data_IF_845031923740
#
_entry.id   IF_845031923740
#
_cell.length_a   1.000
_cell.length_b   1.000
_cell.length_c   1.000
_cell.angle_alpha   90.00
_cell.angle_beta   90.00
_cell.angle_gamma   90.00
#
_symmetry.space_group_name_H-M   'P 1'
#
loop_
_entity.id
_entity.type
_entity.pdbx_description
1 polymer ?
#
# COMPACT_ATOMS: atom_id res chain seq x y z
N UNK A 1 -1.85 14.32 10.05
CA UNK A 1 -2.12 14.12 8.41
C UNK A 1 -2.47 12.69 8.35
N UNK A 2 -3.31 11.96 7.58
CA UNK A 2 -3.23 10.92 7.45
C UNK A 2 -2.88 10.26 6.11
N UNK A 3 -2.44 9.61 5.35
CA UNK A 3 -2.57 9.15 3.76
C UNK A 3 -3.14 8.04 3.46
N UNK A 4 -3.94 8.38 2.72
CA UNK A 4 -4.69 7.32 1.59
C UNK A 4 -4.32 6.86 0.38
N UNK A 5 -3.56 5.54 0.72
CA UNK A 5 -3.35 4.70 -0.27
C UNK A 5 -3.36 3.54 -1.16
N UNK A 6 -3.31 3.37 -2.36
CA UNK A 6 -4.30 2.44 -3.19
C UNK A 6 -3.14 1.29 -3.86
N UNK A 7 -3.48 0.25 -3.65
CA UNK A 7 -2.55 -0.90 -4.23
C UNK A 7 -3.59 -0.99 -5.29
N UNK A 8 -3.16 -0.06 -6.30
CA UNK A 8 -3.42 -0.37 -7.44
C UNK A 8 -3.22 -1.90 -8.14
N UNK A 9 -4.37 -2.77 -8.46
CA UNK A 9 -3.92 -4.31 -9.01
C UNK A 9 -5.80 -4.45 -8.91
N UNK A 10 -5.24 -5.57 -10.27
CA UNK A 10 -7.11 -6.02 -10.12
C UNK A 10 -7.43 -7.56 -9.55
N UNK A 11 -8.21 -7.69 -9.23
CA UNK A 11 -8.89 -8.75 -8.22
C UNK A 11 -8.06 -10.15 -8.52
N UNK A 12 -7.31 -10.51 -9.44
CA UNK A 12 -6.87 -11.89 -9.59
C UNK A 12 -5.16 -11.83 -8.44
N UNK A 13 -4.55 -10.48 -8.98
CA UNK A 13 -3.37 -10.10 -8.47
C UNK A 13 -3.55 -10.50 -7.13
N UNK A 14 -4.47 -9.73 -6.39
CA UNK A 14 -4.33 -9.80 -4.47
C UNK A 14 -4.64 -11.29 -4.40
N UNK A 15 -4.95 -12.80 -5.33
CA UNK A 15 -4.87 -13.77 -4.87
C UNK A 15 -4.36 -14.70 -5.11
N UNK A 16 -2.70 -14.33 -5.50
CA UNK A 16 -1.75 -14.87 -5.47
C UNK A 16 -1.27 -15.94 -6.74
N UNK A 17 -2.62 -15.41 -7.76
CA UNK A 17 -2.47 -16.47 -9.32
C UNK A 17 -0.85 -16.22 -9.90
N UNK A 18 -0.05 -17.05 -10.91
CA UNK A 18 1.13 -17.00 -10.98
C UNK A 18 0.65 -15.97 -12.32
N UNK A 19 2.01 -15.45 -12.18
CA UNK A 19 2.09 -13.99 -13.36
C UNK A 19 1.57 -14.45 -14.88
N UNK A 20 2.11 -15.37 -15.07
CA UNK A 20 2.37 -15.99 -16.39
C UNK A 20 0.39 -16.39 -16.86
N UNK A 21 -0.20 -16.55 -15.57
CA UNK A 21 -1.72 -16.85 -15.65
C UNK A 21 -3.26 -15.34 -16.00
N UNK A 22 -2.40 -14.51 -15.84
CA UNK A 22 -3.08 -13.12 -15.78
C UNK A 22 -3.65 -12.24 -16.74
N UNK A 23 -3.43 -13.04 -17.76
CA UNK A 23 -3.87 -12.45 -19.37
C UNK A 23 -5.08 -13.27 -19.61
N UNK A 24 -5.57 -14.56 -19.12
CA UNK A 24 -6.50 -15.65 -18.93
C UNK A 24 -7.43 -15.04 -17.90
N UNK A 25 -7.63 -13.88 -17.47
CA UNK A 25 -8.41 -13.50 -16.54
C UNK A 25 -9.29 -12.42 -16.82
N UNK A 26 -10.63 -12.59 -16.77
CA UNK A 26 -11.27 -11.08 -17.23
C UNK A 26 -10.74 -10.12 -16.46
N UNK A 27 -9.98 -8.63 -17.06
CA UNK A 27 -9.74 -7.66 -16.89
C UNK A 27 -10.63 -6.59 -15.84
N UNK A 28 -11.06 -6.28 -14.55
CA UNK A 28 -11.70 -5.66 -13.95
C UNK A 28 -11.53 -4.40 -13.32
N UNK A 29 -10.18 -3.80 -13.52
CA UNK A 29 -9.50 -2.46 -12.70
C UNK A 29 -10.47 -1.65 -12.40
N UNK A 30 -11.15 -1.14 -13.98
CA UNK A 30 -11.67 0.15 -13.86
C UNK A 30 -12.99 -0.38 -13.43
N UNK A 31 -13.61 -1.18 -13.13
CA UNK A 31 -15.21 -1.27 -12.23
C UNK A 31 -15.01 -1.08 -10.76
N UNK A 32 -14.06 -1.11 -10.20
CA UNK A 32 -13.48 -0.86 -9.07
C UNK A 32 -13.02 0.28 -9.09
N UNK A 33 -12.02 1.10 -9.82
CA UNK A 33 -11.35 1.94 -9.96
C UNK A 33 -11.78 3.48 -10.06
N UNK A 34 -12.89 3.64 -11.07
CA UNK A 34 -13.62 4.43 -11.76
C UNK A 34 -14.24 5.06 -10.11
N UNK A 35 -15.37 4.03 -9.62
CA UNK A 35 -15.83 4.12 -8.18
C UNK A 35 -15.18 4.73 -7.22
N UNK A 36 -13.60 4.64 -7.01
CA UNK A 36 -12.97 4.98 -6.06
C UNK A 36 -12.52 6.33 -6.36
N UNK A 37 -12.04 6.79 -7.50
CA UNK A 37 -12.09 8.21 -8.02
C UNK A 37 -13.14 9.03 -7.69
N UNK A 38 -13.93 8.39 -8.24
CA UNK A 38 -15.52 9.02 -7.81
C UNK A 38 -15.68 9.51 -6.57
N UNK A 39 -15.17 8.94 -5.73
CA UNK A 39 -15.10 9.39 -3.95
C UNK A 39 -13.86 10.12 -4.21
N UNK A 40 -12.64 10.05 -4.60
CA UNK A 40 -11.72 10.79 -3.97
C UNK A 40 -11.59 12.04 -4.77
N UNK A 41 -12.67 12.35 -5.89
CA UNK A 41 -13.18 13.24 -6.66
C UNK A 41 -13.63 14.42 -5.47
N UNK A 42 -15.10 13.66 -5.20
CA UNK A 42 -16.21 14.29 -4.62
C UNK A 42 -15.34 14.94 -3.07
N UNK A 43 -14.75 13.61 -2.68
CA UNK A 43 -13.82 14.53 -1.15
C UNK A 43 -12.54 15.65 -1.21
N UNK A 44 -12.64 16.06 -2.88
CA UNK A 44 -11.11 16.80 -2.95
C UNK A 44 -9.94 16.11 -2.44
N UNK A 45 -9.69 14.88 -2.16
CA UNK A 45 -8.80 14.28 -1.84
C UNK A 45 -7.60 13.69 -2.74
N UNK A 46 -6.72 13.74 -2.75
CA UNK A 46 -5.01 12.96 -3.38
C UNK A 46 -4.64 11.91 -2.28
N UNK A 47 -4.80 10.81 -3.50
CA UNK A 47 -4.45 9.21 -3.33
C UNK A 47 -3.00 9.24 -3.67
N UNK A 48 -2.26 8.07 -2.80
CA UNK A 48 -0.83 7.31 -3.35
C UNK A 48 -1.48 6.18 -4.07
N UNK A 49 -1.00 5.76 -5.45
CA UNK A 49 -1.18 4.48 -6.44
C UNK A 49 0.11 4.04 -6.29
N UNK A 50 0.34 3.07 -5.26
CA UNK A 50 1.33 1.98 -5.40
C UNK A 50 0.88 1.02 -6.68
N UNK A 51 1.51 1.59 -7.82
CA UNK A 51 1.66 0.56 -8.94
C UNK A 51 2.09 -0.20 -9.24
N UNK A 52 0.95 -2.09 -10.00
CA UNK A 52 2.29 -2.39 -10.50
C UNK A 52 2.80 -2.13 -11.65
N UNK A 53 4.09 -2.12 -12.26
CA UNK A 53 4.91 -2.07 -13.45
C UNK A 53 4.42 -2.82 -14.80
N UNK A 54 3.81 -3.73 -14.23
CA UNK A 54 2.75 -4.26 -15.21
C UNK A 54 1.68 -3.44 -15.77
N UNK A 55 0.99 -3.39 -14.71
CA UNK A 55 -0.22 -2.19 -14.64
C UNK A 55 -0.15 -0.92 -15.80
N UNK A 56 1.18 -0.37 -15.46
CA UNK A 56 2.13 0.77 -16.42
C UNK A 56 2.04 0.41 -17.64
N UNK A 57 3.08 -0.43 -17.82
CA UNK A 57 2.66 -1.02 -19.60
C UNK A 57 1.33 -1.63 -19.94
N UNK A 58 0.69 -2.33 -19.49
CA UNK A 58 -0.81 -2.18 -20.22
C UNK A 58 -1.39 -1.37 -20.45
N UNK A 59 -1.53 -0.04 -19.30
CA UNK A 59 -2.60 0.91 -18.85
C UNK A 59 -1.84 2.24 -19.07
N UNK A 60 -0.93 2.70 -19.84
CA UNK A 60 -0.52 3.61 -19.64
C UNK A 60 -1.12 5.20 -19.50
N UNK A 61 -2.13 5.02 -20.53
CA UNK A 61 -3.33 6.23 -20.09
C UNK A 61 -3.95 6.50 -19.13
N UNK A 62 -4.15 5.22 -17.80
CA UNK A 62 -4.98 5.20 -16.66
C UNK A 62 -3.68 6.07 -15.99
N UNK A 63 -2.26 5.55 -15.91
CA UNK A 63 -1.48 5.99 -15.07
C UNK A 63 -1.23 7.62 -15.31
N UNK A 64 -1.07 8.23 -16.76
CA UNK A 64 -1.58 9.50 -16.62
C UNK A 64 -2.65 10.57 -16.22
N UNK A 65 -3.71 9.74 -16.24
CA UNK A 65 -5.13 9.92 -16.20
C UNK A 65 -4.73 10.03 -14.48
N UNK A 66 -4.61 9.15 -13.45
CA UNK A 66 -3.85 9.42 -12.21
C UNK A 66 -3.40 10.61 -11.70
N UNK A 67 -2.18 10.67 -12.16
CA UNK A 67 -0.77 11.41 -12.13
C UNK A 67 -1.70 13.09 -12.66
N UNK A 68 -1.97 13.05 -13.88
CA UNK A 68 -2.38 14.56 -14.38
C UNK A 68 -3.97 14.63 -13.15
N UNK A 69 -4.76 13.83 -12.38
CA UNK A 69 -5.29 14.09 -12.00
C UNK A 69 -5.06 14.81 -10.10
N UNK A 70 -3.83 14.53 -10.11
CA UNK A 70 -3.13 15.22 -9.08
C UNK A 70 -3.13 13.82 -7.55
N UNK A 71 -2.95 12.95 -8.58
CA UNK A 71 -2.44 11.68 -7.29
C UNK A 71 -1.50 11.46 -7.21
N UNK A 72 -0.38 10.65 -6.73
CA UNK A 72 1.03 10.37 -6.62
C UNK A 72 0.70 9.01 -7.00
N UNK A 73 2.10 8.93 -8.24
CA UNK A 73 1.85 7.68 -8.90
C UNK A 73 3.60 6.79 -7.63
N UNK A 74 3.26 5.45 -7.10
CA UNK A 74 4.34 5.13 -6.85
C UNK A 74 4.22 3.69 -7.48
N UNK A 75 5.70 3.07 -6.76
CA UNK A 75 5.78 1.44 -7.44
C UNK A 75 5.34 0.71 -5.98
N UNK A 76 4.90 -0.70 -6.98
CA UNK A 76 4.48 -1.72 -6.22
C UNK A 76 5.27 -2.84 -6.29
N UNK A 77 6.26 -2.63 -7.26
CA UNK A 77 6.99 -4.17 -8.10
C UNK A 77 6.45 -4.13 -9.71
N UNK A 78 6.93 -5.44 -10.22
CA UNK A 78 6.30 -5.38 -11.81
C UNK A 78 5.41 -5.93 -12.00
N UNK A 79 5.86 -7.32 -11.08
CA UNK A 79 4.90 -8.98 -11.24
C UNK A 79 4.03 -9.01 -9.79
N UNK A 80 3.95 -8.16 -8.85
CA UNK A 80 3.38 -8.82 -7.71
C UNK A 80 4.34 -9.90 -7.03
N UNK A 81 5.01 -10.12 -6.86
CA UNK A 81 6.33 -10.97 -6.45
C UNK A 81 6.53 -10.58 -5.19
N UNK A 82 6.70 -12.05 -4.18
CA UNK A 82 6.72 -11.64 -2.50
C UNK A 82 8.60 -11.11 -2.69
N UNK A 83 8.67 -10.17 -2.11
CA UNK A 83 10.40 -9.80 -2.09
C UNK A 83 10.77 -11.02 -1.66
N UNK A 84 10.80 -11.58 -0.14
CA UNK A 84 11.03 -12.78 -0.07
C UNK A 84 11.65 -13.97 -0.93
N UNK A 85 10.83 -14.48 -1.74
CA UNK A 85 10.71 -15.15 -2.89
C UNK A 85 11.51 -15.13 -3.99
N UNK A 86 11.90 -13.90 -4.39
CA UNK A 86 12.97 -13.36 -4.71
C UNK A 86 14.85 -13.41 -5.08
N UNK A 87 15.45 -13.15 -5.76
CA UNK A 87 16.95 -12.85 -5.61
C UNK A 87 16.93 -11.13 -5.26
N UNK A 88 17.86 -10.72 -4.47
CA UNK A 88 18.43 -9.25 -4.99
C UNK A 88 18.63 -9.13 -5.82
N UNK A 89 18.85 -9.60 -6.98
CA UNK A 89 19.14 -9.05 -8.72
C UNK A 89 17.98 -9.38 -9.53
N UNK A 90 16.51 -10.75 -8.73
CA UNK A 90 15.28 -10.11 -9.29
C UNK A 90 14.77 -9.20 -8.85
N UNK A 91 14.90 -8.84 -7.41
CA UNK A 91 14.50 -7.73 -7.37
C UNK A 91 14.64 -6.48 -7.88
N UNK A 92 15.88 -6.23 -7.69
CA UNK A 92 16.69 -4.82 -8.46
C UNK A 92 15.71 -4.64 -9.66
N UNK A 93 15.80 -5.55 -10.34
CA UNK A 93 15.02 -5.75 -11.54
C UNK A 93 13.81 -5.44 -11.81
N UNK A 94 13.29 -5.70 -11.06
CA UNK A 94 11.38 -5.75 -10.96
C UNK A 94 11.63 -4.37 -10.88
N UNK A 95 12.35 -3.49 -9.63
CA UNK A 95 11.71 -1.91 -9.20
C UNK A 95 12.46 -1.16 -10.27
N UNK A 96 13.67 -1.19 -10.71
CA UNK A 96 13.94 -0.54 -11.69
C UNK A 96 13.19 -0.87 -13.02
N UNK A 97 12.74 -1.57 -13.36
CA UNK A 97 12.01 -1.55 -14.50
C UNK A 97 10.49 -0.86 -14.49
N UNK A 98 9.94 -1.20 -13.01
CA UNK A 98 8.68 -0.42 -12.54
C UNK A 98 8.85 1.13 -12.68
N UNK A 99 9.88 1.73 -11.91
CA UNK A 99 10.37 2.60 -11.89
C UNK A 99 10.55 3.46 -13.13
N UNK A 100 11.44 2.88 -13.97
CA UNK A 100 11.34 3.21 -15.09
C UNK A 100 10.46 3.88 -16.10
N UNK A 101 8.94 2.42 -16.10
CA UNK A 101 8.18 2.97 -16.95
C UNK A 101 7.18 3.45 -16.56
N UNK A 102 7.02 4.08 -14.90
CA UNK A 102 5.73 4.68 -14.40
C UNK A 102 6.29 6.42 -14.56
N UNK A 103 8.13 6.81 -14.52
CA UNK A 103 8.30 7.81 -14.76
C UNK A 103 8.34 8.51 -16.23
N UNK A 104 8.52 7.51 -17.45
CA UNK A 104 8.28 7.48 -18.41
C UNK A 104 6.93 7.79 -19.03
N UNK A 105 5.90 7.38 -18.32
CA UNK A 105 4.70 7.93 -18.31
C UNK A 105 4.30 9.33 -17.89
N UNK A 106 4.36 9.35 -16.82
CA UNK A 106 4.17 10.55 -15.93
C UNK A 106 5.19 11.69 -16.37
N UNK A 107 6.24 11.58 -16.36
CA UNK A 107 7.25 12.72 -16.41
C UNK A 107 7.95 12.98 -14.55
N UNK A 108 7.12 12.43 -13.61
CA UNK A 108 7.58 12.51 -12.37
C UNK A 108 7.98 11.54 -11.77
N UNK A 109 9.31 11.75 -11.08
CA UNK A 109 10.26 10.63 -10.27
C UNK A 109 9.44 10.28 -9.43
N UNK A 110 9.58 8.73 -9.40
CA UNK A 110 8.66 7.78 -8.84
C UNK A 110 9.55 7.40 -7.18
N UNK A 111 9.61 8.47 -5.75
CA UNK A 111 10.09 8.02 -5.07
C UNK A 111 9.55 7.36 -4.07
N UNK A 112 8.40 6.87 -3.60
CA UNK A 112 8.19 5.76 -2.83
C UNK A 112 7.42 4.35 -3.34
N UNK A 113 7.95 3.31 -2.98
CA UNK A 113 7.92 1.79 -2.70
C UNK A 113 7.23 1.23 -1.62
N UNK A 114 6.21 0.28 -2.14
CA UNK A 114 5.35 -0.78 -1.16
C UNK A 114 5.52 -1.99 -1.80
N UNK A 115 6.12 -3.15 -1.05
CA UNK A 115 5.91 -4.38 -1.32
C UNK A 115 4.58 -5.29 -1.48
N UNK A 116 4.79 -5.62 -2.61
CA UNK A 116 3.47 -6.88 -2.46
C UNK A 116 3.62 -7.91 -1.23
N UNK A 117 2.15 -7.86 -0.69
CA UNK A 117 1.96 -8.41 0.08
C UNK A 117 2.29 -7.75 1.53
N UNK A 118 3.28 -6.93 1.51
CA UNK A 118 4.04 -6.06 2.75
C UNK A 118 5.52 -7.24 3.53
N UNK A 119 5.85 -7.67 2.23
CA UNK A 119 6.81 -8.77 2.15
C UNK A 119 8.57 -8.53 2.38
N UNK A 120 8.99 -7.25 3.02
CA UNK A 120 10.04 -6.77 3.45
C UNK A 120 9.64 -7.51 4.71
N UNK A 121 10.75 -8.33 5.04
CA UNK A 121 10.52 -9.59 6.59
C UNK A 121 11.91 -9.16 7.05
N UNK A 122 12.20 -9.91 8.17
CA UNK A 122 13.46 -10.17 8.46
C UNK A 122 14.28 -10.94 7.46
N UNK A 123 13.34 -11.57 6.58
CA UNK A 123 14.39 -12.29 5.38
C UNK A 123 14.89 -11.33 4.26
N UNK A 124 14.15 -10.28 4.38
CA UNK A 124 14.23 -9.48 2.83
C UNK A 124 14.72 -7.84 3.31
N UNK A 125 15.18 -7.76 4.96
CA UNK A 125 15.54 -6.57 4.88
C UNK A 125 17.15 -5.94 4.05
N UNK A 126 17.66 -6.99 3.16
CA UNK A 126 18.46 -6.18 1.95
C UNK A 126 18.15 -5.75 0.76
N UNK A 127 16.59 -5.79 0.55
CA UNK A 127 15.70 -5.01 -0.20
C UNK A 127 15.76 -3.32 0.05
N UNK A 128 16.24 -3.02 1.16
CA UNK A 128 15.50 -1.85 1.68
C UNK A 128 17.26 -1.06 0.84
N UNK A 129 18.29 -1.74 1.23
CA UNK A 129 19.43 -1.10 0.81
C UNK A 129 19.66 -1.19 -0.86
N UNK A 130 18.83 -1.99 -1.21
CA UNK A 130 18.63 -1.92 -3.09
C UNK A 130 17.53 -0.66 -3.39
N UNK A 131 16.82 -0.65 -2.48
CA UNK A 131 15.55 0.31 -3.16
C UNK A 131 16.29 2.14 -3.32
N UNK A 132 16.84 1.90 -1.95
CA UNK A 132 17.86 3.09 -2.08
C UNK A 132 19.15 3.50 -3.12
N UNK A 133 19.56 2.40 -3.60
CA UNK A 133 20.67 2.18 -4.68
C UNK A 133 19.83 2.51 -6.00
N UNK A 134 18.30 2.21 -6.11
CA UNK A 134 17.44 2.53 -7.51
C UNK A 134 16.94 3.87 -7.35
N UNK A 135 17.44 4.74 -5.92
CA UNK A 135 16.33 5.96 -6.05
C UNK A 135 15.21 6.25 -5.87
N UNK A 136 15.06 4.85 -4.90
CA UNK A 136 13.80 5.20 -3.74
C UNK A 136 13.98 5.66 -2.45
N UNK A 137 13.45 6.64 -1.99
CA UNK A 137 13.33 7.26 -0.81
C UNK A 137 12.66 7.10 0.57
N UNK A 138 11.63 6.60 -0.03
CA UNK A 138 10.21 6.12 1.15
C UNK A 138 9.97 4.51 0.79
N UNK A 139 9.59 4.03 1.73
CA UNK A 139 9.77 2.65 1.82
C UNK A 139 7.97 2.53 2.32
N UNK A 140 6.86 1.71 2.20
CA UNK A 140 5.98 1.61 2.98
C UNK A 140 5.07 0.37 2.99
N UNK A 141 6.50 -0.71 3.38
CA UNK A 141 6.21 -2.50 3.46
C UNK A 141 6.72 -2.77 4.45
N UNK A 142 6.90 -2.07 5.55
CA UNK A 142 7.12 -2.79 6.71
C UNK A 142 5.85 -2.67 7.60
N UNK A 143 5.18 -3.92 8.31
CA UNK A 143 4.09 -3.86 9.13
C UNK A 143 4.83 -4.31 10.54
N UNK A 144 4.03 -3.36 11.51
CA UNK A 144 4.53 -4.19 13.05
C UNK A 144 3.70 -5.03 13.39
N UNK A 145 2.86 -5.58 12.86
CA UNK A 145 2.20 -7.01 13.13
C UNK A 145 2.79 -8.38 12.80
N UNK A 146 3.36 -9.08 13.20
CA UNK A 146 3.49 -10.13 12.31
C UNK A 146 2.63 -11.26 12.35
N UNK A 147 2.61 -11.73 10.96
CA UNK A 147 1.62 -12.81 10.61
C UNK A 147 2.36 -13.66 10.12
N UNK A 148 2.01 -14.99 9.80
CA UNK A 148 2.91 -16.18 9.14
C UNK A 148 3.16 -15.70 7.59
N UNK A 149 3.05 -14.55 6.98
CA UNK A 149 2.94 -14.00 5.39
C UNK A 149 3.86 -12.77 6.24
N UNK A 150 3.56 -11.90 6.38
CA UNK A 150 4.63 -10.40 6.51
C UNK A 150 4.94 -10.25 7.54
N UNK A 151 5.33 -9.08 8.41
CA UNK A 151 5.30 -8.33 9.34
C UNK A 151 7.60 -8.46 10.37
N UNK A 152 7.48 -7.46 11.34
CA UNK A 152 7.97 -7.32 12.10
C UNK A 152 7.85 -6.98 13.27
N UNK A 153 7.92 -7.54 14.27
CA UNK A 153 7.65 -7.21 15.95
C UNK A 153 7.75 -6.26 16.30
N UNK A 154 9.24 -5.79 16.25
CA UNK A 154 9.66 -4.49 16.85
C UNK A 154 9.68 -3.17 15.81
N UNK A 155 9.21 -3.43 15.19
CA UNK A 155 9.15 -2.10 13.58
C UNK A 155 8.37 -1.42 14.76
N UNK A 156 9.11 0.05 15.18
CA UNK A 156 7.97 1.41 15.40
C UNK A 156 6.79 1.46 14.46
N UNK A 157 5.82 1.87 15.19
CA UNK A 157 4.29 2.19 14.55
C UNK A 157 4.47 3.69 14.26
N UNK A 158 5.51 4.27 13.93
CA UNK A 158 5.32 5.72 13.42
C UNK A 158 6.44 5.77 12.12
N UNK A 159 6.41 6.95 11.38
CA UNK A 159 7.16 7.35 10.38
C UNK A 159 8.77 7.23 11.20
N UNK A 160 9.65 6.03 10.51
CA UNK A 160 10.96 6.32 10.80
C UNK A 160 12.19 6.87 9.74
N UNK A 161 13.27 6.66 10.11
CA UNK A 161 14.23 6.64 8.84
C UNK A 161 15.23 5.52 9.08
N UNK A 162 15.55 4.67 8.62
CA UNK A 162 16.62 3.61 8.35
C UNK A 162 18.40 4.11 8.52
N UNK A 163 19.14 4.24 9.36
CA UNK A 163 19.82 4.35 9.91
C UNK A 163 21.14 4.37 9.07
N UNK A 164 21.27 2.93 8.71
CA UNK A 164 22.58 2.90 7.65
C UNK A 164 21.94 3.08 6.13
N UNK A 165 21.09 3.47 5.27
CA UNK A 165 20.81 3.62 4.15
C UNK A 165 20.23 5.25 3.84
N UNK A 166 19.34 6.03 5.08
CA UNK A 166 18.33 6.68 4.73
C UNK A 166 16.97 6.79 4.49
N UNK A 167 16.70 5.66 4.09
CA UNK A 167 15.44 5.03 3.62
C UNK A 167 14.77 5.58 4.82
N UNK A 168 13.25 6.51 4.21
CA UNK A 168 12.35 6.58 5.42
C UNK A 168 11.61 5.74 5.36
N UNK A 169 11.12 4.60 6.36
CA UNK A 169 9.84 4.00 6.28
C UNK A 169 8.67 4.43 6.67
N UNK A 170 7.78 4.53 6.19
CA UNK A 170 5.65 4.85 6.73
C UNK A 170 5.30 3.41 7.27
N UNK A 171 5.52 2.77 8.24
CA UNK A 171 5.03 1.14 8.53
C UNK A 171 3.52 1.12 8.10
N UNK A 172 2.98 -0.13 8.02
CA UNK A 172 0.94 -0.28 8.47
C UNK A 172 0.67 0.43 9.42
N UNK A 173 -0.17 1.09 8.95
CA UNK A 173 -0.80 1.85 10.53
C UNK A 173 -1.51 0.67 11.21
N UNK A 174 -1.38 0.95 12.79
CA UNK A 174 -1.92 -0.16 13.39
C UNK A 174 -2.88 0.85 14.60
N UNK A 175 -3.38 0.02 15.36
CA UNK A 175 -4.20 0.22 16.26
C UNK A 175 -4.51 -0.36 17.46
N UNK A 176 -4.79 -0.41 18.43
CA UNK A 176 -5.18 -1.05 19.71
C UNK A 176 -6.10 -1.47 20.06
N UNK A 177 -6.62 -3.09 20.08
CA UNK A 177 -8.53 -3.26 20.58
C UNK A 177 -7.79 -4.39 21.74
N UNK A 178 -8.02 -3.58 23.11
CA UNK A 178 -8.58 -4.63 24.24
C UNK A 178 -6.49 -5.12 23.81
N UNK A 179 -6.37 -6.19 23.75
CA UNK A 179 -5.10 -6.65 23.81
C UNK A 179 -4.42 -6.66 22.62
N UNK A 180 -5.07 -7.02 21.40
CA UNK A 180 -4.85 -6.61 19.75
C UNK A 180 -4.12 -5.72 19.41
N UNK A 181 -3.45 -5.43 18.37
CA UNK A 181 -3.11 -4.98 17.25
C UNK A 181 -3.65 -5.64 15.76
N UNK A 182 -4.14 -4.33 15.34
CA UNK A 182 -4.91 -4.69 14.55
C UNK A 182 -4.02 -3.75 13.19
N UNK A 183 -4.19 -3.96 11.96
CA UNK A 183 -4.05 -3.11 10.93
C UNK A 183 -5.20 -2.27 10.26
N UNK A 184 -4.72 -0.93 10.07
CA UNK A 184 -5.85 0.02 9.59
C UNK A 184 -6.16 0.19 7.51
N UNK A 185 -6.83 -0.43 7.42
CA UNK A 185 -6.85 -0.81 5.96
C UNK A 185 -7.37 -2.21 5.49
N UNK A 186 -6.94 -2.53 4.13
CA UNK A 186 -7.59 -3.52 3.19
C UNK A 186 -8.89 -4.41 3.67
N UNK A 187 -8.71 -6.01 3.96
CA UNK A 187 -9.53 -6.29 4.37
C UNK A 187 -10.15 -6.26 5.97
N UNK A 188 -9.28 -5.45 6.92
CA UNK A 188 -10.21 -4.73 8.02
C UNK A 188 -10.79 -4.03 8.08
N UNK A 189 -10.71 -2.75 7.26
CA UNK A 189 -12.05 -2.25 7.18
C UNK A 189 -12.91 -2.72 6.47
N UNK A 190 -13.49 -3.86 6.03
CA UNK A 190 -14.80 -3.94 5.61
C UNK A 190 -15.09 -5.69 5.85
N UNK A 191 -14.51 -5.84 6.92
CA UNK A 191 -14.88 -7.30 7.50
C UNK A 191 -14.95 -6.74 9.00
N UNK A 192 -14.56 -5.91 9.60
CA UNK A 192 -15.18 -5.22 10.90
C UNK A 192 -16.26 -4.00 10.48
N UNK A 193 -17.04 -3.35 11.74
CA UNK A 193 -17.51 -2.57 11.59
C UNK A 193 -17.17 -1.34 11.22
N UNK A 194 -17.35 -0.27 10.68
CA UNK A 194 -16.93 1.16 10.33
C UNK A 194 -16.18 1.83 11.38
N UNK A 195 -16.65 1.54 12.75
CA UNK A 195 -16.39 2.26 13.83
C UNK A 195 -14.88 1.61 14.12
N UNK A 196 -14.43 0.48 13.94
CA UNK A 196 -13.18 -0.30 14.22
C UNK A 196 -11.88 0.93 13.81
N UNK A 197 -12.38 0.79 12.22
CA UNK A 197 -11.32 1.76 11.63
C UNK A 197 -11.07 3.13 11.98
N UNK A 198 -12.52 3.74 12.49
CA UNK A 198 -12.84 4.91 13.09
C UNK A 198 -11.70 5.49 13.63
N UNK A 199 -11.97 4.07 14.89
CA UNK A 199 -11.23 4.49 16.60
C UNK A 199 -9.96 4.58 16.06
N UNK A 200 -9.19 3.48 15.25
CA UNK A 200 -8.17 3.20 15.08
C UNK A 200 -7.40 4.56 14.57
N UNK A 201 -8.17 5.77 12.99
CA UNK A 201 -7.42 6.86 12.86
C UNK A 201 -7.78 7.84 14.32
N UNK A 202 -8.52 7.71 14.60
CA UNK A 202 -8.78 8.66 15.90
C UNK A 202 -7.28 8.48 17.29
N UNK A 203 -7.16 7.17 17.67
CA UNK A 203 -6.59 7.03 18.76
C UNK A 203 -5.23 7.23 18.06
N UNK A 204 -5.01 6.95 16.91
CA UNK A 204 -3.30 8.02 16.17
C UNK A 204 -3.50 9.30 15.78
N UNK A 205 -4.76 9.87 15.63
CA UNK A 205 -4.74 11.03 15.39
C UNK A 205 -4.40 11.51 17.08
N UNK A 206 -4.98 11.49 18.21
CA UNK A 206 -4.91 11.46 19.82
C UNK A 206 -3.39 11.16 20.27
N UNK A 207 -2.56 10.12 19.28
CA UNK A 207 -1.53 9.99 19.79
C UNK A 207 -0.48 11.24 18.95
N UNK A 208 -0.84 11.84 18.04
CA UNK A 208 0.15 12.67 17.44
C UNK A 208 0.70 12.19 16.47
N UNK A 209 0.17 10.53 15.79
CA UNK A 209 0.77 9.54 15.04
C UNK A 209 0.33 9.95 13.43
N UNK A 210 0.97 9.63 12.66
CA UNK A 210 0.50 9.53 10.73
C UNK A 210 -0.57 8.20 10.72
N UNK A 211 -1.14 8.59 10.26
CA UNK A 211 -1.66 6.61 9.61
C UNK A 211 -2.20 6.86 8.08
N UNK A 212 -1.35 5.99 7.74
CA UNK A 212 -1.90 5.06 6.12
C UNK A 212 -2.81 4.29 6.21
N UNK A 213 -3.56 4.80 5.68
CA UNK A 213 -4.85 3.86 5.19
C UNK A 213 -4.52 2.95 3.80
N UNK A 214 -4.93 1.76 3.86
CA UNK A 214 -5.02 1.41 2.33
C UNK A 214 -6.04 0.53 1.98
N UNK A 215 -6.66 0.33 0.95
CA UNK A 215 -7.23 -0.04 0.02
C UNK A 215 -7.13 -0.63 -1.03
N UNK A 216 -7.96 -1.77 -1.77
CA UNK A 216 -7.60 -2.33 -3.75
C UNK A 216 -8.79 -1.55 -4.35
N UNK A 217 -8.52 -1.45 -5.93
CA UNK A 217 -9.71 -1.02 -6.64
C UNK A 217 -10.76 -2.04 -6.60
N UNK A 218 -10.47 -3.08 -6.66
CA UNK A 218 -11.20 -4.63 -6.62
C UNK A 218 -11.90 -4.87 -5.48
N UNK A 219 -11.88 -4.32 -4.40
CA UNK A 219 -12.26 -4.29 -2.84
C UNK A 219 -13.60 -3.64 -3.45
N UNK A 220 -13.52 -2.80 -4.21
CA UNK A 220 -14.71 -1.91 -4.88
C UNK A 220 -15.60 -2.22 -5.87
N UNK A 221 -15.32 -3.32 -6.49
CA UNK A 221 -15.85 -4.55 -7.39
C UNK A 221 -16.54 -5.65 -7.14
N UNK A 222 -17.85 -5.48 -6.55
CA UNK A 222 -18.60 -6.51 -5.45
C UNK A 222 -19.37 -8.09 -6.32
N UNK A 223 -18.84 -7.68 -7.83
CA UNK A 223 -19.03 -8.55 -9.08
C UNK A 223 -17.93 -8.92 -9.63
N UNK A 224 -16.96 -8.88 -9.01
CA UNK A 224 -15.51 -9.84 -10.15
C UNK A 224 -15.95 -11.33 -9.79
N UNK A 225 -15.27 -12.10 -10.82
CA UNK A 225 -15.20 -13.87 -10.49
C UNK A 225 -15.13 -14.24 -9.32
N UNK A 226 -15.90 -15.42 -8.69
CA UNK A 226 -15.69 -15.71 -7.75
C UNK A 226 -14.69 -17.24 -8.34
N UNK A 227 -13.77 -17.88 -7.58
CA UNK A 227 -12.33 -18.58 -8.05
C UNK A 227 -12.41 -19.81 -7.34
N UNK A 228 -11.80 -20.84 -7.32
CA UNK A 228 -11.45 -21.13 -6.18
C UNK A 228 -10.31 -21.36 -5.54
N UNK A 229 -10.77 -20.90 -3.74
CA UNK A 229 -9.12 -20.78 -3.31
C UNK A 229 -9.47 -21.88 -2.10
N UNK A 230 -8.22 -21.42 -1.06
CA UNK A 230 -8.39 -21.51 0.47
C UNK A 230 -9.40 -21.07 0.95
N UNK A 231 -10.33 -21.48 2.15
CA UNK A 231 -11.31 -20.91 2.63
C UNK A 231 -11.22 -19.90 3.32
N UNK A 232 -9.95 -19.94 4.21
CA UNK A 232 -9.84 -18.48 4.83
C UNK A 232 -9.42 -17.13 3.81
N UNK A 233 -8.41 -17.30 2.74
CA UNK A 233 -8.56 -16.58 1.71
C UNK A 233 -9.76 -16.16 1.09
N UNK A 234 -10.46 -17.34 0.37
CA UNK A 234 -11.80 -16.80 -0.34
C UNK A 234 -12.86 -16.39 0.89
N UNK A 235 -12.91 -16.46 1.70
CA UNK A 235 -13.41 -15.67 3.17
C UNK A 235 -13.09 -13.90 3.13
N UNK A 236 -11.47 -14.03 3.18
CA UNK A 236 -11.03 -12.48 3.57
C UNK A 236 -11.27 -11.83 2.03
N UNK A 237 -10.87 -12.32 0.75
CA UNK A 237 -11.05 -11.69 -0.82
C UNK A 237 -12.68 -11.03 -0.66
N UNK A 238 -14.06 -11.74 -0.68
CA UNK A 238 -15.17 -12.00 -0.87
C UNK A 238 -15.85 -11.25 -0.43
N UNK A 239 -15.51 -11.26 1.22
CA UNK A 239 -16.51 -10.92 2.10
C UNK A 239 -16.86 -9.68 2.58
N UNK A 240 -18.00 -8.72 2.21
CA UNK A 240 -18.72 -7.43 2.27
C UNK A 240 -17.88 -6.53 1.80
N UNK A 241 -17.58 -7.09 0.30
CA UNK A 241 -17.62 -6.19 -0.79
C UNK A 241 -18.40 -4.97 -0.94
N UNK A 242 -19.97 -4.97 -0.86
CA UNK A 242 -20.68 -4.35 -0.89
C UNK A 242 -20.02 -3.02 0.18
N UNK A 243 -20.03 -2.99 1.67
CA UNK A 243 -19.72 -2.68 2.25
C UNK A 243 -18.33 -1.60 2.16
N UNK A 244 -17.84 -1.61 1.06
CA UNK A 244 -16.58 -0.83 0.68
C UNK A 244 -16.67 0.14 0.77
N UNK A 245 -17.41 0.84 -0.48
CA UNK A 245 -17.96 2.32 -0.81
C UNK A 245 -18.46 2.84 -0.15
N UNK A 246 -19.57 2.83 0.39
CA UNK A 246 -20.41 3.92 1.64
C UNK A 246 -19.04 3.43 2.57
N UNK A 247 -18.34 2.76 3.00
CA UNK A 247 -17.53 3.06 4.12
C UNK A 247 -16.20 3.64 4.04
N UNK A 248 -15.75 3.77 2.60
CA UNK A 248 -15.49 4.73 1.81
C UNK A 248 -15.52 6.10 1.83
N UNK A 249 -16.62 6.28 1.32
CA UNK A 249 -17.70 7.36 1.31
C UNK A 249 -17.63 8.33 2.88
N UNK A 250 -17.59 7.50 3.65
CA UNK A 250 -18.09 8.12 5.23
C UNK A 250 -16.67 8.90 5.68
N UNK A 251 -15.38 7.84 5.50
CA UNK A 251 -14.20 7.82 5.94
C UNK A 251 -13.57 9.17 5.41
N UNK A 252 -13.67 9.04 3.88
CA UNK A 252 -13.29 10.34 3.30
C UNK A 252 -13.78 11.78 3.58
N UNK A 253 -14.79 11.68 4.32
CA UNK A 253 -15.94 12.94 4.60
C UNK A 253 -15.53 13.44 6.29
N UNK A 254 -15.06 11.95 6.95
CA UNK A 254 -14.89 12.40 8.55
C UNK A 254 -13.91 12.55 8.62
N UNK A 255 -12.56 11.74 7.95
CA UNK A 255 -11.46 12.49 8.01
C UNK A 255 -10.32 12.73 6.75
N UNK A 256 -9.42 13.58 7.41
CA UNK A 256 -8.38 14.42 6.03
C UNK A 256 -7.18 13.17 5.39
N UNK A 257 -7.13 13.40 4.31
CA UNK A 257 -5.74 12.74 3.57
C UNK A 257 -5.17 13.43 2.90
N UNK A 258 -4.04 12.49 2.31
CA UNK A 258 -2.99 13.52 1.85
C UNK A 258 -2.12 11.80 1.16
N UNK A 259 -1.35 12.39 -0.08
CA UNK A 259 -0.01 11.59 -0.50
C UNK A 259 0.67 11.18 0.43
N UNK A 260 1.56 10.23 0.45
CA UNK A 260 2.74 9.56 1.28
C UNK A 260 3.85 10.39 0.96
N UNK A 261 4.28 11.07 -0.10
CA UNK A 261 5.17 12.07 -0.31
C UNK A 261 4.88 13.12 0.26
N UNK A 262 4.00 13.75 0.41
CA UNK A 262 3.26 14.98 1.30
C UNK A 262 3.30 15.02 2.87
N UNK A 263 2.68 13.98 3.19
CA UNK A 263 2.74 13.38 4.53
C UNK A 263 4.16 13.49 5.02
N UNK A 264 4.86 13.02 4.67
CA UNK A 264 6.21 12.38 5.07
C UNK A 264 6.77 13.44 4.83
N UNK A 265 7.00 14.81 4.18
CA UNK A 265 7.28 15.68 3.81
C UNK A 265 7.34 16.51 4.81
N UNK A 266 5.88 16.74 5.03
CA UNK A 266 5.07 17.61 6.57
C UNK A 266 5.47 16.85 7.78
N UNK A 267 5.72 15.35 7.84
CA UNK A 267 6.39 14.86 9.17
C UNK A 267 7.60 14.99 9.98
N UNK A 268 8.79 15.65 8.33
CA UNK A 268 10.47 15.51 8.60
C UNK A 268 10.53 17.49 8.84
N UNK A 269 9.05 17.79 8.61
CA UNK A 269 9.12 19.44 8.77
C UNK A 269 9.06 19.85 10.35
N UNK A 270 8.32 19.21 10.62
CA UNK A 270 7.68 19.35 12.31
C UNK A 270 8.57 18.80 13.34
N UNK A 271 10.16 18.56 12.75
CA UNK A 271 11.38 17.97 13.81
C UNK A 271 11.75 16.82 13.33
N UNK A 272 13.21 16.75 14.01
CA UNK A 272 13.78 15.42 13.82
C UNK A 272 12.62 14.05 13.65
N UNK A 273 13.03 13.24 12.84
CA UNK A 273 12.44 11.97 12.49
C UNK A 273 13.38 10.94 13.48
N UNK A 274 12.95 9.88 14.17
CA UNK A 274 13.35 9.15 14.79
C UNK A 274 14.70 7.99 13.68
N UNK A 275 15.90 7.56 14.08
CA UNK A 275 16.48 7.04 13.49
C UNK A 275 16.53 5.37 13.75
N UNK A 276 16.08 4.51 13.53
CA UNK A 276 16.34 3.48 13.78
C UNK A 276 17.35 2.06 12.49
N UNK A 277 18.15 1.50 13.75
CA UNK A 277 19.28 0.61 12.62
C UNK A 277 18.31 -0.49 12.50
N UNK A 278 18.81 -1.28 11.43
CA UNK A 278 18.23 -1.94 10.60
C UNK A 278 18.33 -3.41 11.93
N UNK A 279 19.48 -3.69 12.65
CA UNK A 279 19.53 -4.50 13.99
C UNK A 279 18.23 -4.60 14.75
N UNK A 280 17.79 -3.43 15.48
CA UNK A 280 16.51 -3.61 15.94
C UNK A 280 15.64 -3.87 15.45
N UNK A 281 15.43 -3.92 14.08
CA UNK A 281 14.23 -4.60 13.58
C UNK A 281 14.64 -6.20 13.48
N UNK A 282 15.61 -6.35 13.40
CA UNK A 282 15.91 -8.18 13.32
C UNK A 282 15.77 -8.61 14.75
N UNK A 283 15.86 -7.88 15.86
CA UNK A 283 15.51 -8.80 17.53
C UNK A 283 14.33 -8.98 17.43
#
# INVERSE_FOLDING_TARGET
MNVFSVDLEDWYQGIEKPFESWEAYPHRLREGLDKLLELLEKHNTSATFFTLGWIGEKYPGLIQELSSAGHEIASHGYSHKKVYDMSPEEFRSEIRRTKMILEDITGVEVTAFRAPFFSITNNSLWALDILKEEGYSIDCSISPVKTWRYGISNTPDEIFTIKENGITEFPVSTFKLLTKTLGIGGAYFRLFPYGFTKNGLIQRENAGKETMFYIHPWEFDPYHPVVDMERKAKFTHYTRLKKTLPFADRLLGEFKFDTVSNVVKQYKERGSVSEYSVEILKA
#
